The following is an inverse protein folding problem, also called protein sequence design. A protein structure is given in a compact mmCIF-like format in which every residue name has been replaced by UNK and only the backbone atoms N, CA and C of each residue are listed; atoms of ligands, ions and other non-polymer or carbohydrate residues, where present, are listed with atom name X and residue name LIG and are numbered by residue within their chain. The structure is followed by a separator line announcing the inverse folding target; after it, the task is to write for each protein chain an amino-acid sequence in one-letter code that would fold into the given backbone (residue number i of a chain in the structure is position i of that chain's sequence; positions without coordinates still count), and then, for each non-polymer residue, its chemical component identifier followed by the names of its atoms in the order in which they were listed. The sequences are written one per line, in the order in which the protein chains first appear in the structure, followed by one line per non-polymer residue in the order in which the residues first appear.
data_IF_381334911680
#
_entry.id   IF_381334911680
#
_cell.length_a   1.000
_cell.length_b   1.000
_cell.length_c   1.000
_cell.angle_alpha   90.00
_cell.angle_beta   90.00
_cell.angle_gamma   90.00
#
_symmetry.space_group_name_H-M   'P 1'
#
loop_
_entity.id
_entity.type
_entity.pdbx_description
1 polymer ?
#
# COMPACT_ATOMS: atom_id res chain seq x y z
N UNK A 1 5.68 6.55 -18.88
CA UNK A 1 6.89 6.87 -18.12
C UNK A 1 6.38 7.83 -17.22
N UNK A 2 5.36 8.54 -17.40
CA UNK A 2 4.53 9.29 -15.95
C UNK A 2 4.30 8.32 -15.05
N UNK A 3 3.77 6.94 -15.50
CA UNK A 3 3.01 6.30 -13.87
C UNK A 3 4.18 5.17 -13.04
N UNK A 4 5.21 5.73 -13.77
CA UNK A 4 6.49 5.17 -12.71
C UNK A 4 7.05 5.83 -11.73
N UNK A 5 6.53 7.16 -11.58
CA UNK A 5 7.17 8.14 -10.46
C UNK A 5 6.45 8.20 -9.28
N UNK A 6 5.02 7.58 -9.33
CA UNK A 6 4.45 7.95 -8.26
C UNK A 6 4.00 6.62 -7.53
N UNK A 7 4.23 5.10 -8.39
CA UNK A 7 3.77 4.15 -7.30
C UNK A 7 5.24 4.25 -6.35
N UNK A 8 6.20 4.86 -6.66
CA UNK A 8 7.56 4.51 -5.76
C UNK A 8 7.22 5.12 -4.46
N UNK A 9 6.84 6.36 -4.11
CA UNK A 9 7.12 7.15 -2.77
C UNK A 9 5.67 6.49 -2.62
N UNK A 10 4.85 6.85 -2.15
CA UNK A 10 3.49 5.55 -1.55
C UNK A 10 4.06 4.39 -1.48
N UNK A 11 4.91 3.70 -2.01
CA UNK A 11 5.54 2.51 -1.72
C UNK A 11 6.69 2.80 -0.15
N UNK A 12 7.58 3.80 -0.67
CA UNK A 12 8.51 3.88 0.37
C UNK A 12 8.18 3.79 1.46
N UNK A 13 6.65 4.91 1.64
CA UNK A 13 6.08 5.24 2.90
C UNK A 13 5.64 4.09 3.73
N UNK A 14 5.32 3.03 2.92
CA UNK A 14 4.87 1.39 3.43
C UNK A 14 6.24 0.48 3.60
N UNK A 15 6.92 1.06 3.11
CA UNK A 15 8.08 -0.13 3.27
C UNK A 15 9.29 0.31 4.33
N UNK A 16 8.87 1.14 5.43
CA UNK A 16 9.89 1.25 6.39
C UNK A 16 10.44 0.15 6.87
N UNK A 17 11.53 0.56 7.49
CA UNK A 17 12.44 -0.69 8.05
C UNK A 17 12.04 -1.20 9.40
N UNK A 18 11.51 -2.67 9.82
CA UNK A 18 11.17 -3.39 10.47
C UNK A 18 11.87 -3.12 11.80
N UNK A 19 10.72 -2.85 12.55
CA UNK A 19 11.45 -3.03 14.18
C UNK A 19 11.41 -3.87 14.72
N UNK A 20 12.57 -4.17 15.70
CA UNK A 20 12.76 -5.60 16.79
C UNK A 20 11.67 -6.14 17.29
N UNK A 21 10.80 -7.61 16.81
CA UNK A 21 10.35 -7.84 16.96
C UNK A 21 10.37 -9.08 16.29
N UNK A 22 9.06 -9.89 16.07
CA UNK A 22 9.31 -11.21 15.09
C UNK A 22 9.63 -10.78 13.56
N UNK A 23 10.57 -10.33 13.06
CA UNK A 23 10.73 -9.91 12.10
C UNK A 23 10.32 -10.56 10.41
N UNK A 24 10.31 -11.66 10.66
CA UNK A 24 9.25 -12.43 9.37
C UNK A 24 7.98 -11.96 9.93
N UNK A 25 7.10 -12.21 11.07
CA UNK A 25 5.64 -11.56 11.16
C UNK A 25 5.65 -10.18 10.30
N UNK A 26 6.89 -9.25 10.93
CA UNK A 26 6.35 -7.80 10.70
C UNK A 26 6.78 -7.86 9.39
N UNK A 27 7.68 -8.50 8.65
CA UNK A 27 7.75 -8.57 6.85
C UNK A 27 6.68 -9.10 6.48
N UNK A 28 6.18 -9.98 6.63
CA UNK A 28 4.50 -10.88 5.91
C UNK A 28 3.68 -9.56 6.65
N UNK A 29 3.35 -8.61 7.57
CA UNK A 29 2.24 -7.60 7.81
C UNK A 29 2.65 -6.37 7.10
N UNK A 30 3.70 -6.22 6.95
CA UNK A 30 3.84 -5.21 5.41
C UNK A 30 3.63 -5.32 4.54
N UNK A 31 4.38 -6.94 3.48
CA UNK A 31 3.77 -6.83 2.32
C UNK A 31 2.56 -7.19 1.87
N UNK A 32 1.38 -7.50 3.53
CA UNK A 32 0.19 -7.38 3.75
C UNK A 32 -0.41 -6.43 3.34
N UNK A 33 0.05 -5.19 3.86
CA UNK A 33 -0.16 -3.79 3.84
C UNK A 33 -0.39 -3.53 2.60
N UNK A 34 0.66 -4.00 1.45
CA UNK A 34 0.56 -3.08 0.42
C UNK A 34 -0.56 -3.76 -0.49
N UNK A 35 -0.75 -5.42 -0.40
CA UNK A 35 -2.00 -6.23 -0.84
C UNK A 35 -3.37 -4.90 -0.31
N UNK A 36 -3.23 -4.93 1.29
CA UNK A 36 -4.94 -4.61 1.46
C UNK A 36 -4.92 -3.23 1.76
N UNK A 37 -4.24 -2.30 1.21
CA UNK A 37 -4.03 -0.70 0.58
C UNK A 37 -4.41 -0.27 -0.23
N UNK A 38 -4.20 -1.37 -1.14
CA UNK A 38 -4.11 -1.30 -3.13
C UNK A 38 -3.46 -0.64 -3.63
N UNK A 39 -2.25 -0.41 -2.92
CA UNK A 39 -1.08 0.29 -3.65
C UNK A 39 -0.27 -0.61 -5.21
N UNK A 40 -0.69 -1.67 -4.95
CA UNK A 40 -0.32 -2.55 -6.09
C UNK A 40 -1.70 -2.69 -6.58
N UNK A 41 -1.70 -3.05 -8.13
CA UNK A 41 -2.85 -3.44 -8.84
C UNK A 41 -2.90 -5.12 -8.67
N UNK A 42 -3.67 -5.64 -8.87
CA UNK A 42 -3.65 -7.23 -9.40
C UNK A 42 -2.69 -7.34 -10.95
N UNK A 43 -1.76 -8.09 -10.78
CA UNK A 43 -0.98 -8.64 -11.48
C UNK A 43 0.30 -7.71 -11.63
N UNK A 44 0.39 -6.88 -10.84
CA UNK A 44 1.60 -5.95 -10.53
C UNK A 44 2.61 -6.63 -9.96
N UNK A 45 3.93 -6.56 -10.44
CA UNK A 45 5.25 -6.59 -10.03
C UNK A 45 5.79 -6.80 -8.82
N UNK A 46 5.76 -7.20 -7.81
CA UNK A 46 6.15 -7.27 -6.63
C UNK A 46 7.60 -6.80 -6.80
N UNK A 47 8.25 -5.69 -6.27
CA UNK A 47 9.58 -4.83 -6.32
C UNK A 47 10.72 -6.63 -6.32
N UNK A 48 11.55 -7.06 -6.27
CA UNK A 48 12.94 -7.69 -6.11
C UNK A 48 13.35 -8.14 -4.60
N UNK A 49 13.42 -9.45 -4.42
CA UNK A 49 13.74 -9.54 -3.21
C UNK A 49 14.87 -8.32 -2.52
N UNK A 50 15.64 -8.31 -3.22
CA UNK A 50 16.55 -7.37 -2.50
C UNK A 50 16.41 -6.08 -1.87
N UNK A 51 15.93 -5.77 -3.44
CA UNK A 51 15.14 -4.15 -3.05
C UNK A 51 14.21 -4.37 -1.95
N UNK A 52 12.98 -4.92 -1.21
CA UNK A 52 12.18 -4.92 -0.69
C UNK A 52 13.17 -5.46 0.77
N UNK A 53 14.16 -6.06 0.59
CA UNK A 53 15.40 -6.51 1.63
C UNK A 53 16.03 -4.99 2.25
N UNK A 54 16.54 -4.09 1.54
CA UNK A 54 17.24 -2.99 1.62
C UNK A 54 15.79 -1.79 2.12
N UNK A 55 14.96 -1.92 1.67
CA UNK A 55 14.02 -1.00 2.09
C UNK A 55 13.10 -1.37 3.59
N UNK A 56 13.22 -2.52 3.98
CA UNK A 56 12.54 -3.03 4.91
C UNK A 56 13.81 -3.07 5.96
N UNK A 57 15.15 -3.23 5.74
CA UNK A 57 16.31 -3.37 6.71
C UNK A 57 15.69 -4.61 7.15
N UNK A 58 15.72 -5.70 6.42
CA UNK A 58 15.67 -7.30 6.81
C UNK A 58 16.49 -7.97 5.93
N UNK A 59 16.89 -9.50 6.36
CA UNK A 59 17.86 -10.20 5.21
C UNK A 59 16.77 -11.04 4.12
N UNK A 60 17.43 -11.27 3.55
CA UNK A 60 16.27 -11.89 2.05
C UNK A 60 16.40 -12.84 2.26
N UNK A 61 16.70 -13.58 3.15
CA UNK A 61 15.96 -15.16 3.26
C UNK A 61 14.65 -14.72 4.09
N UNK A 62 14.29 -13.61 4.89
CA UNK A 62 13.27 -13.32 5.51
C UNK A 62 12.35 -12.69 4.79
N UNK A 63 12.36 -12.01 3.69
CA UNK A 63 11.84 -11.70 2.52
C UNK A 63 11.10 -12.31 1.43
N UNK A 64 12.33 -13.59 1.34
CA UNK A 64 11.68 -14.94 0.53
C UNK A 64 11.06 -15.80 1.13
N UNK A 65 10.88 -15.73 2.70
CA UNK A 65 10.41 -16.86 3.34
C UNK A 65 8.77 -15.81 3.34
N UNK A 66 8.87 -14.59 3.75
CA UNK A 66 7.68 -13.80 3.21
C UNK A 66 6.74 -14.25 2.56
N UNK A 67 7.46 -14.23 1.34
CA UNK A 67 6.56 -13.75 0.28
C UNK A 67 6.80 -15.33 -0.46
N UNK A 68 7.19 -16.55 -0.05
CA UNK A 68 6.74 -17.34 -0.04
C UNK A 68 5.85 -18.23 0.29
N UNK A 69 5.16 -17.57 2.02
CA UNK A 69 4.34 -17.74 3.10
C UNK A 69 2.93 -17.07 2.35
N UNK A 70 3.03 -16.06 1.65
CA UNK A 70 2.38 -15.35 0.82
C UNK A 70 1.84 -16.01 -0.38
N UNK A 71 2.22 -16.55 -1.05
CA UNK A 71 2.20 -16.96 -1.97
C UNK A 71 1.64 -18.55 -1.74
N UNK A 72 1.77 -18.92 -0.99
CA UNK A 72 1.13 -20.58 -0.34
C UNK A 72 -0.33 -20.01 0.26
N UNK A 73 -0.26 -18.73 0.93
CA UNK A 73 -1.62 -17.89 1.08
C UNK A 73 -2.36 -17.40 -0.02
N UNK A 74 -1.84 -17.48 -1.38
CA UNK A 74 -2.70 -16.85 -2.67
C UNK A 74 -2.51 -15.20 -2.79
N UNK A 75 -1.47 -14.87 -2.00
CA UNK A 75 -1.99 -13.42 -2.36
C UNK A 75 -0.64 -12.62 -3.38
N UNK A 76 0.08 -13.92 -3.59
CA UNK A 76 1.01 -13.43 -4.41
C UNK A 76 0.85 -14.49 -5.53
N UNK A 77 1.50 -14.40 -6.90
CA UNK A 77 1.92 -15.76 -8.08
C UNK A 77 3.00 -15.65 -8.24
N UNK A 78 3.60 -16.93 -8.59
CA UNK A 78 5.24 -16.54 -8.88
C UNK A 78 5.40 -16.81 -10.54
N UNK A 79 5.68 -16.14 -11.16
CA UNK A 79 6.33 -16.54 -12.34
C UNK A 79 7.55 -17.24 -12.92
N UNK A 80 8.43 -17.79 -13.33
CA UNK A 80 9.62 -18.37 -14.07
C UNK A 80 9.82 -18.32 -15.28
N UNK A 81 11.29 -17.87 -15.12
CA UNK A 81 11.47 -17.48 -16.84
C UNK A 81 12.29 -16.06 -16.67
N UNK A 82 12.46 -15.67 -17.90
CA UNK A 82 13.29 -14.34 -18.41
C UNK A 82 12.45 -13.30 -18.02
N UNK A 83 11.37 -13.21 -17.72
CA UNK A 83 10.31 -12.39 -17.57
C UNK A 83 9.55 -12.71 -16.20
N UNK A 84 10.33 -13.81 -15.27
CA UNK A 84 9.60 -13.92 -14.46
C UNK A 84 9.53 -13.10 -13.06
N UNK A 85 9.14 -13.48 -11.78
CA UNK A 85 8.93 -12.58 -10.95
C UNK A 85 7.56 -12.84 -10.03
N UNK A 86 7.71 -12.56 -8.73
CA UNK A 86 6.55 -12.39 -7.83
C UNK A 86 5.64 -11.45 -8.17
N UNK A 87 4.35 -11.73 -8.57
CA UNK A 87 3.00 -10.52 -9.11
C UNK A 87 2.14 -10.82 -7.63
N UNK A 88 1.37 -9.69 -7.70
CA UNK A 88 0.38 -9.68 -6.98
C UNK A 88 -1.00 -10.82 -7.31
N UNK A 89 -1.61 -11.21 -6.41
CA UNK A 89 -2.67 -12.00 -7.36
C UNK A 89 -3.66 -11.01 -7.98
N UNK A 90 -4.52 -11.71 -9.19
CA UNK A 90 -5.75 -11.31 -9.90
C UNK A 90 -6.71 -11.25 -8.54
N UNK A 91 -6.74 -12.35 -7.76
CA UNK A 91 -7.75 -12.11 -6.83
C UNK A 91 -7.36 -12.61 -5.28
N UNK A 92 -7.08 -11.34 -4.62
CA UNK A 92 -6.73 -11.57 -3.16
C UNK A 92 -8.00 -12.24 -2.09
N UNK A 93 -7.18 -13.40 -1.70
CA UNK A 93 -7.99 -14.24 -0.58
C UNK A 93 -8.77 -13.27 0.43
N UNK A 94 -10.19 -13.41 0.61
CA UNK A 94 -10.88 -12.91 1.30
C UNK A 94 -10.43 -12.95 3.01
N UNK A 95 -9.98 -11.97 3.80
CA UNK A 95 -9.57 -12.24 4.85
C UNK A 95 -10.37 -12.85 5.97
N UNK A 96 -9.56 -14.55 5.51
CA UNK A 96 -10.52 -15.09 6.97
C UNK A 96 -9.46 -15.08 8.02
N UNK A 97 -9.94 -13.38 9.01
CA UNK A 97 -9.18 -13.47 10.14
C UNK A 97 -9.99 -14.14 11.22
N UNK A 98 -8.97 -14.83 11.23
CA UNK A 98 -8.27 -15.78 12.60
C UNK A 98 -8.21 -14.95 13.96
N UNK A 99 -7.84 -13.45 13.57
CA UNK A 99 -7.77 -12.33 14.19
C UNK A 99 -9.43 -12.12 14.69
N UNK A 100 -9.62 -12.48 16.06
CA UNK A 100 -11.26 -11.99 16.10
C UNK A 100 -11.61 -10.54 15.86
N UNK A 101 -12.69 -11.12 14.84
CA UNK A 101 -13.52 -9.57 14.33
C UNK A 101 -13.51 -8.65 15.29
N UNK A 102 -13.40 -7.53 15.43
CA UNK A 102 -13.19 -6.78 16.41
C UNK A 102 -14.24 -6.23 15.95
N UNK A 103 -15.40 -6.14 17.17
CA UNK A 103 -16.67 -5.70 16.84
C UNK A 103 -16.69 -4.01 17.30
N UNK A 104 -16.60 -3.30 15.93
CA UNK A 104 -16.41 -1.66 16.54
C UNK A 104 -17.69 -1.07 16.78
N UNK A 105 -17.65 -0.76 17.90
CA UNK A 105 -18.37 0.00 18.50
C UNK A 105 -19.06 1.49 17.51
N UNK A 106 -20.03 2.39 17.85
CA UNK A 106 -20.01 3.92 17.45
C UNK A 106 -18.94 4.57 17.94
N UNK A 107 -18.90 4.16 19.12
CA UNK A 107 -17.50 5.37 19.77
C UNK A 107 -16.33 4.95 18.97
N UNK A 108 -15.48 3.58 18.92
CA UNK A 108 -14.45 3.36 17.57
C UNK A 108 -14.86 3.85 16.48
N UNK A 109 -15.55 3.95 16.39
CA UNK A 109 -15.83 4.47 14.86
C UNK A 109 -16.04 5.87 14.52
N UNK A 110 -16.77 6.52 15.66
CA UNK A 110 -16.24 8.49 15.91
C UNK A 110 -15.17 8.71 16.01
N UNK A 111 -14.48 8.12 16.77
CA UNK A 111 -12.66 8.22 17.46
C UNK A 111 -11.57 7.93 15.98
N UNK A 112 -12.10 6.91 15.16
CA UNK A 112 -11.03 6.87 14.24
C UNK A 112 -11.52 8.01 12.69
N UNK A 113 -12.40 8.24 12.73
CA UNK A 113 -13.28 9.24 11.57
C UNK A 113 -13.07 10.24 11.94
N UNK A 114 -12.82 10.97 13.64
CA UNK A 114 -12.13 12.00 13.94
C UNK A 114 -10.50 12.16 13.90
N UNK A 115 -9.90 10.76 14.03
CA UNK A 115 -8.44 11.26 13.44
C UNK A 115 -8.02 10.92 12.21
N UNK A 116 -8.72 10.27 11.73
CA UNK A 116 -8.89 10.51 9.55
C UNK A 116 -9.24 12.35 9.49
N UNK A 117 -10.09 12.54 9.71
CA UNK A 117 -10.20 14.05 9.53
C UNK A 117 -8.82 15.03 9.81
N UNK A 118 -7.98 14.69 11.34
CA UNK A 118 -6.91 15.23 11.27
C UNK A 118 -5.85 15.25 10.31
N UNK A 119 -5.93 13.96 10.45
CA UNK A 119 -4.50 13.59 9.41
C UNK A 119 -4.74 14.17 8.11
N UNK A 120 -6.09 13.49 7.18
CA UNK A 120 -6.54 14.15 6.38
C UNK A 120 -6.22 15.27 5.67
N UNK A 121 -7.38 16.08 6.31
CA UNK A 121 -7.89 17.77 6.61
C UNK A 121 -6.38 18.01 6.46
N UNK A 122 -5.39 17.65 7.25
CA UNK A 122 -4.15 18.22 7.57
C UNK A 122 -2.93 17.80 6.25
N UNK A 123 -3.04 16.80 6.02
CA UNK A 123 -2.18 16.45 4.45
C UNK A 123 -2.62 17.75 3.53
N UNK A 124 -3.66 17.79 3.32
CA UNK A 124 -4.52 18.34 2.23
C UNK A 124 -4.12 19.72 2.56
N UNK A 125 -4.00 20.34 3.81
CA UNK A 125 -3.68 21.88 4.19
C UNK A 125 -2.13 21.90 3.29
N UNK A 126 -1.28 21.06 4.18
CA UNK A 126 0.03 21.11 3.83
C UNK A 126 0.23 21.29 2.47
N UNK A 127 -0.13 20.04 1.79
CA UNK A 127 0.03 19.99 -0.10
C UNK A 127 -0.75 21.56 -0.85
N UNK A 128 -1.29 21.71 -0.29
CA UNK A 128 -2.50 22.92 -0.96
C UNK A 128 -1.20 24.48 -0.77
N UNK A 129 -0.64 24.25 1.02
CA UNK A 129 0.78 25.69 0.83
C UNK A 129 1.83 25.38 -0.38
N UNK A 130 1.59 23.88 -0.98
CA UNK A 130 3.03 23.77 -2.03
C UNK A 130 3.02 24.33 -3.69
N UNK A 131 3.73 24.87 -3.94
CA UNK A 131 3.35 25.04 -5.42
C UNK A 131 4.02 23.88 -6.26
N UNK A 132 2.70 22.94 -6.55
CA UNK A 132 2.58 22.24 -7.23
C UNK A 132 3.44 21.85 -8.57
N UNK A 133 4.18 20.80 -9.24
CA UNK A 133 5.21 20.55 -10.31
C UNK A 133 3.53 20.68 -11.45
N UNK A 134 3.92 20.54 -12.94
CA UNK A 134 2.80 20.20 -13.53
C UNK A 134 2.30 18.40 -13.33
N UNK A 135 3.29 17.66 -13.69
CA UNK A 135 3.83 16.39 -12.81
C UNK A 135 2.83 16.20 -11.62
N UNK A 136 3.16 16.83 -10.45
CA UNK A 136 2.29 16.60 -9.17
C UNK A 136 0.19 16.83 -9.58
N UNK A 137 0.54 17.80 -10.63
CA UNK A 137 -1.05 18.14 -10.24
C UNK A 137 -2.07 17.25 -11.57
N UNK A 138 -1.10 16.44 -12.21
CA UNK A 138 -1.76 15.82 -13.34
C UNK A 138 -1.75 14.33 -12.73
N UNK A 139 -0.89 13.75 -11.95
CA UNK A 139 -1.40 12.66 -11.17
C UNK A 139 -2.50 13.46 -9.82
N UNK A 140 -2.20 13.58 -9.29
CA UNK A 140 -3.80 13.93 -8.37
C UNK A 140 -5.04 14.39 -8.92
N UNK A 141 -4.68 14.39 -10.23
CA UNK A 141 -6.27 14.78 -11.04
C UNK A 141 -6.62 13.26 -11.38
N UNK A 142 -5.89 12.90 -11.68
CA UNK A 142 -6.15 11.50 -11.77
C UNK A 142 -6.14 10.43 -11.16
N UNK A 143 -5.60 10.72 -9.60
CA UNK A 143 -6.00 10.23 -8.60
C UNK A 143 -7.67 10.49 -8.27
N UNK A 144 -7.79 11.94 -8.22
CA UNK A 144 -9.50 12.37 -8.04
C UNK A 144 -10.34 11.61 -9.12
N UNK A 145 -10.03 11.49 -10.19
CA UNK A 145 -10.71 10.96 -11.52
C UNK A 145 -10.82 9.78 -11.26
N UNK A 146 -9.87 8.76 -10.78
CA UNK A 146 -10.13 7.66 -10.87
C UNK A 146 -11.02 7.21 -9.64
N UNK A 147 -11.07 7.88 -8.16
CA UNK A 147 -12.23 7.68 -6.97
C UNK A 147 -13.58 7.94 -7.55
N UNK A 148 -13.53 9.21 -8.37
CA UNK A 148 -15.12 9.67 -8.61
C UNK A 148 -16.07 8.49 -9.61
N UNK A 149 -14.83 7.61 -10.16
CA UNK A 149 -15.34 7.07 -11.43
C UNK A 149 -15.19 5.04 -10.82
N UNK A 150 -14.98 5.34 -9.59
CA UNK A 150 -14.72 3.76 -8.76
C UNK A 150 -16.23 3.22 -8.68
N UNK A 151 -16.27 1.91 -8.93
CA UNK A 151 -17.30 1.07 -8.21
C UNK A 151 -16.91 0.25 -6.83
N UNK A 152 -17.56 0.07 -6.38
CA UNK A 152 -18.16 -0.06 -5.29
C UNK A 152 -16.44 -1.30 -4.60
N UNK A 153 -16.16 -2.30 -5.90
CA UNK A 153 -15.27 -3.21 -4.68
C UNK A 153 -14.42 -2.45 -5.40
N UNK A 154 -13.62 -1.54 -5.84
CA UNK A 154 -12.80 -0.38 -6.57
C UNK A 154 -12.40 0.17 -5.21
N UNK A 155 -13.29 1.17 -5.08
CA UNK A 155 -13.45 2.23 -4.27
C UNK A 155 -12.84 2.73 -2.78
N UNK A 156 -12.36 1.82 -2.22
CA UNK A 156 -11.82 1.44 -1.16
C UNK A 156 -10.26 1.95 -1.38
N UNK A 157 -9.69 1.43 -2.38
CA UNK A 157 -8.54 1.11 -2.85
C UNK A 157 -7.73 1.93 -3.68
N UNK A 158 -8.73 2.74 -4.44
CA UNK A 158 -8.45 4.16 -5.32
C UNK A 158 -8.19 5.33 -4.03
N UNK A 159 -9.43 5.31 -3.26
CA UNK A 159 -9.55 6.05 -2.40
C UNK A 159 -7.97 6.05 -1.05
N UNK A 160 -7.84 5.10 -0.71
CA UNK A 160 -6.51 4.77 -0.45
C UNK A 160 -5.47 5.59 -1.16
N UNK A 161 -5.38 5.02 -2.45
CA UNK A 161 -4.10 5.81 -3.45
C UNK A 161 -4.36 7.36 -3.22
N UNK A 162 -5.74 8.11 -3.58
CA UNK A 162 -5.65 9.38 -3.23
C UNK A 162 -5.40 9.98 -2.05
N UNK A 163 -5.45 9.28 -0.87
CA UNK A 163 -5.12 10.04 -0.08
C UNK A 163 -3.51 9.61 0.50
N UNK A 164 -3.02 8.77 0.18
CA UNK A 164 -1.46 8.51 0.33
C UNK A 164 -0.89 9.55 -0.80
N UNK A 165 -1.72 9.84 -1.72
CA UNK A 165 -1.06 10.83 -2.45
C UNK A 165 -1.26 12.59 -2.15
N UNK A 166 -1.81 12.23 -1.19
CA UNK A 166 -2.00 13.82 -0.54
C UNK A 166 -0.73 14.07 0.69
N UNK A 167 -0.58 12.73 1.73
CA UNK A 167 0.22 12.54 2.28
C UNK A 167 1.59 12.72 1.62
N UNK A 168 1.90 12.72 0.66
CA UNK A 168 3.33 12.39 -0.57
C UNK A 168 3.47 14.17 -0.68
N UNK A 169 2.35 14.84 -1.66
CA UNK A 169 2.09 15.83 -1.66
C UNK A 169 2.48 17.04 -0.69
N UNK A 170 2.02 16.61 0.86
CA UNK A 170 2.21 16.95 1.84
C UNK A 170 3.89 17.19 2.71
N UNK A 171 4.56 16.11 1.82
CA UNK A 171 5.85 15.89 2.12
C UNK A 171 5.90 15.25 3.85
N UNK A 172 5.20 14.70 4.11
CA UNK A 172 5.31 13.98 5.97
C UNK A 172 4.89 12.08 5.17
#
# INVERSE_FOLDING_TARGET
MVTEMNDESANEALLRPVRSGNVFEETVNRLLQLVWLGVYEPGDALPPERELASKLGVGRDTVRQAIKSLSDAEYFTTKRGRYGGTFFADTVPRRHSTVSRRVWTPADIADLLGMREVLEVGAIRLASRRTLTAVERDVLWMRLSEVEQAGPDDYRRLDSRLHLTFAELAGV
#
